data_IF_322284601547
#
_entry.id   IF_322284601547
#
_cell.length_a   1.000
_cell.length_b   1.000
_cell.length_c   1.000
_cell.angle_alpha   90.00
_cell.angle_beta   90.00
_cell.angle_gamma   90.00
#
_symmetry.space_group_name_H-M   'P 1'
#
loop_
_entity.id
_entity.type
_entity.pdbx_description
1 polymer ?
#
# COMPACT_ATOMS: atom_id res chain seq x y z
N UNK A 1 4.34 -11.80 -0.22
CA UNK A 1 3.65 -11.50 -0.87
C UNK A 1 3.53 -10.01 -0.69
N UNK A 2 3.66 -9.12 -1.19
CA UNK A 2 3.61 -7.27 -1.24
C UNK A 2 2.68 -6.80 -0.87
N UNK A 3 3.07 -5.83 -0.39
CA UNK A 3 2.11 -4.37 0.07
C UNK A 3 3.10 -3.08 0.06
N UNK A 4 2.35 -2.72 -0.57
CA UNK A 4 3.06 -1.55 -1.30
C UNK A 4 2.92 -0.25 -0.71
N UNK A 5 3.16 0.96 -0.21
CA UNK A 5 3.16 2.36 -0.15
C UNK A 5 2.82 2.98 -1.78
N UNK A 6 2.02 3.86 -1.91
CA UNK A 6 1.26 4.69 -3.34
C UNK A 6 2.71 4.79 -4.01
N UNK A 7 2.30 4.27 -5.32
CA UNK A 7 3.63 4.79 -6.00
C UNK A 7 3.41 5.50 -7.19
N UNK A 8 3.89 5.93 -8.57
CA UNK A 8 3.35 6.65 -9.70
C UNK A 8 2.98 5.36 -10.44
N UNK A 9 4.01 4.42 -10.13
CA UNK A 9 3.78 3.37 -11.01
C UNK A 9 2.47 2.15 -10.67
N UNK A 10 2.15 2.25 -9.76
CA UNK A 10 0.72 1.91 -9.59
C UNK A 10 -0.57 2.64 -10.04
N UNK A 11 -0.24 3.81 -10.38
CA UNK A 11 -1.43 4.63 -10.39
C UNK A 11 -1.50 4.55 -11.64
N UNK A 12 0.10 4.30 -12.54
CA UNK A 12 -0.43 4.11 -13.95
C UNK A 12 -1.21 2.84 -14.70
N UNK A 13 -1.33 1.59 -13.33
CA UNK A 13 -1.77 0.84 -14.51
C UNK A 13 -3.28 0.09 -13.33
N UNK A 14 -3.51 1.18 -12.27
CA UNK A 14 -5.21 0.82 -12.23
C UNK A 14 -5.79 1.44 -13.08
N UNK A 15 -6.87 0.46 -12.66
CA UNK A 15 -8.19 1.01 -13.83
C UNK A 15 -9.26 0.80 -13.04
N UNK A 16 -9.81 1.45 -12.52
CA UNK A 16 -10.99 1.74 -11.40
C UNK A 16 -12.10 1.26 -12.10
N UNK A 17 -12.84 0.46 -12.12
CA UNK A 17 -14.11 0.11 -12.73
C UNK A 17 -14.84 0.95 -12.74
N UNK A 18 -15.82 1.07 -13.77
CA UNK A 18 -16.82 2.84 -13.89
C UNK A 18 -17.95 1.87 -13.66
N UNK A 19 -19.06 2.99 -12.34
CA UNK A 19 -20.19 2.09 -12.24
C UNK A 19 -19.94 1.29 -10.67
N UNK A 20 -19.09 1.40 -10.28
CA UNK A 20 -18.10 0.85 -8.97
C UNK A 20 -19.59 0.80 -7.97
N UNK A 21 -19.95 -0.69 -7.69
CA UNK A 21 -19.92 -0.88 -6.29
C UNK A 21 -18.88 -1.34 -5.97
N UNK A 22 -17.52 -1.38 -6.60
CA UNK A 22 -16.30 -1.79 -6.14
C UNK A 22 -15.61 -0.69 -5.24
N UNK A 23 -16.24 0.03 -4.75
CA UNK A 23 -16.00 1.16 -3.55
C UNK A 23 -16.78 0.90 -2.38
N UNK A 24 -15.99 0.97 -1.26
CA UNK A 24 -16.37 1.29 0.07
C UNK A 24 -15.66 2.19 1.21
N UNK A 25 -16.21 2.94 1.89
CA UNK A 25 -15.99 3.64 3.03
C UNK A 25 -15.85 3.30 3.96
N UNK A 26 -14.05 2.97 5.10
CA UNK A 26 -13.79 2.09 6.16
C UNK A 26 -13.35 3.24 6.78
N UNK A 27 -13.75 3.97 7.79
CA UNK A 27 -13.15 4.91 8.96
C UNK A 27 -13.21 6.09 7.58
N UNK A 28 -13.66 6.81 7.04
CA UNK A 28 -13.04 7.99 6.35
C UNK A 28 -12.39 7.70 4.99
N UNK A 29 -12.11 6.03 5.17
CA UNK A 29 -10.80 6.07 3.80
C UNK A 29 -11.60 4.86 2.84
N UNK A 30 -11.42 6.06 1.63
CA UNK A 30 -11.92 4.83 0.64
C UNK A 30 -11.14 3.88 0.33
N UNK A 31 -12.01 2.32 0.16
CA UNK A 31 -10.86 1.17 0.04
C UNK A 31 -11.68 1.00 -1.10
N UNK A 32 -10.94 0.41 -2.75
CA UNK A 32 -11.80 0.34 -3.78
C UNK A 32 -10.87 -0.83 -4.48
N UNK A 33 -11.85 -1.86 -4.64
CA UNK A 33 -11.67 -3.18 -5.62
C UNK A 33 -10.94 -2.60 -6.91
N UNK A 34 -9.48 -3.25 -7.31
CA UNK A 34 -9.07 -2.59 -8.74
C UNK A 34 -8.07 -3.87 -9.14
N UNK A 35 -8.07 -4.17 -10.48
CA UNK A 35 -7.15 -5.36 -10.93
C UNK A 35 -5.31 -4.32 -10.36
N UNK A 36 -4.57 -5.22 -9.45
CA UNK A 36 -3.57 -5.25 -9.41
C UNK A 36 -2.72 -5.69 -9.75
N UNK A 37 -1.11 -4.96 -9.97
CA UNK A 37 0.03 -5.64 -10.52
C UNK A 37 0.33 -6.96 -9.29
N UNK A 38 0.54 -8.02 -10.67
CA UNK A 38 1.03 -9.58 -10.23
C UNK A 38 1.68 -9.32 -8.68
N UNK A 39 1.52 -9.94 -7.54
CA UNK A 39 2.40 -10.35 -6.57
C UNK A 39 1.77 -9.04 -5.13
N UNK A 40 1.10 -7.82 -6.44
CA UNK A 40 0.49 -6.98 -5.44
C UNK A 40 -0.74 -7.30 -4.91
N UNK A 41 -0.91 -7.30 -3.25
CA UNK A 41 -2.45 -8.01 -2.83
C UNK A 41 -2.95 -6.58 -1.94
N UNK A 42 -1.93 -5.48 -1.84
CA UNK A 42 -2.85 -4.15 -1.32
C UNK A 42 -2.10 -2.61 -1.78
N UNK A 43 -2.30 -2.05 -1.74
CA UNK A 43 -1.73 -0.45 -1.02
C UNK A 43 -2.44 0.42 -0.72
N UNK A 44 -2.01 1.17 -0.47
CA UNK A 44 -2.08 2.39 0.28
C UNK A 44 -1.31 3.93 -0.04
N UNK A 45 -2.26 4.41 0.10
CA UNK A 45 -1.77 6.28 -0.49
C UNK A 45 -2.16 7.26 0.38
N UNK A 46 -1.12 8.13 0.03
CA UNK A 46 -1.62 9.18 1.20
C UNK A 46 -2.51 10.28 1.20
N UNK A 47 -3.62 9.88 -0.09
CA UNK A 47 -4.55 10.54 -0.73
C UNK A 47 -5.89 10.04 0.49
N UNK A 48 -5.95 9.20 1.35
CA UNK A 48 -6.70 8.47 1.50
C UNK A 48 -7.45 7.07 0.84
N UNK A 49 -6.95 6.89 -0.10
CA UNK A 49 -6.94 5.44 -0.49
C UNK A 49 -7.00 4.23 -0.24
N UNK A 50 -6.48 3.35 0.30
CA UNK A 50 -6.92 2.07 -0.05
C UNK A 50 -7.22 1.18 -1.59
N UNK A 51 -6.03 0.25 -2.23
CA UNK A 51 -6.30 -0.29 -3.02
C UNK A 51 -6.48 -1.97 -2.83
N UNK A 52 -7.01 -3.04 -3.21
CA UNK A 52 -7.09 -4.12 -2.72
C UNK A 52 -7.33 -4.76 -4.10
N UNK A 53 -6.99 -5.85 -4.31
CA UNK A 53 -6.63 -6.69 -5.63
C UNK A 53 -7.93 -7.11 -5.47
N UNK A 54 -8.71 -7.08 -6.59
CA UNK A 54 -10.30 -7.20 -7.15
C UNK A 54 -10.51 -8.94 -7.10
N UNK A 55 -8.94 -9.49 -7.04
CA UNK A 55 -9.10 -10.84 -6.98
C UNK A 55 -9.57 -11.65 -6.13
N UNK A 56 -9.09 -10.98 -4.62
CA UNK A 56 -9.33 -11.35 -3.19
C UNK A 56 -10.99 -11.35 -3.27
N UNK A 57 -11.70 -12.51 -2.75
CA UNK A 57 -12.90 -12.13 -2.76
C UNK A 57 -13.23 -11.25 -1.25
N UNK A 58 -13.96 -10.53 -1.56
CA UNK A 58 -14.27 -9.73 -0.18
C UNK A 58 -14.96 -9.90 1.09
N UNK A 59 -15.40 -11.13 1.40
CA UNK A 59 -15.97 -11.71 1.62
C UNK A 59 -15.22 -12.56 2.62
N UNK A 60 -13.73 -13.11 2.43
CA UNK A 60 -12.76 -13.98 2.59
C UNK A 60 -11.95 -13.31 3.73
N UNK A 61 -11.45 -14.19 5.14
CA UNK A 61 -10.40 -14.02 5.66
C UNK A 61 -9.28 -13.54 4.65
N UNK A 62 -8.15 -13.76 4.02
CA UNK A 62 -7.65 -13.11 3.34
C UNK A 62 -7.70 -11.84 2.84
N UNK A 63 -8.96 -11.41 2.48
CA UNK A 63 -9.60 -9.65 2.42
C UNK A 63 -9.10 -9.06 3.42
N UNK A 64 -9.86 -9.64 4.51
CA UNK A 64 -9.85 -8.35 6.06
C UNK A 64 -8.43 -8.67 6.31
N UNK A 65 -7.52 -9.80 6.07
CA UNK A 65 -5.78 -9.50 6.75
C UNK A 65 -5.61 -8.10 5.97
N UNK A 66 -5.75 -8.30 4.37
CA UNK A 66 -4.84 -7.42 3.53
C UNK A 66 -5.61 -5.98 3.80
N UNK A 67 -6.79 -5.47 4.42
CA UNK A 67 -7.72 -4.51 4.63
C UNK A 67 -7.12 -4.15 6.18
N UNK A 68 -6.82 -5.19 6.53
CA UNK A 68 -6.19 -4.41 7.97
C UNK A 68 -4.61 -4.07 8.29
N UNK A 69 -4.41 -4.93 7.44
CA UNK A 69 -2.66 -4.06 6.79
C UNK A 69 -2.52 -3.14 6.53
N UNK A 70 -4.09 -2.49 5.27
CA UNK A 70 -3.19 -1.42 4.75
C UNK A 70 -4.06 -0.14 5.96
N UNK A 71 -4.90 -0.29 6.29
CA UNK A 71 -5.51 0.99 7.31
C UNK A 71 -4.11 0.67 8.60
N UNK A 72 -3.46 -0.03 8.32
CA UNK A 72 -2.68 0.50 9.63
C UNK A 72 -1.46 1.19 9.12
N UNK A 73 -0.71 0.96 7.72
CA UNK A 73 -0.02 2.07 7.23
C UNK A 73 -0.96 3.55 6.86
N UNK A 74 -1.94 3.41 6.54
CA UNK A 74 -2.57 4.67 6.53
C UNK A 74 -3.05 5.44 7.86
N UNK A 75 -2.83 4.65 8.78
CA UNK A 75 -2.84 4.99 10.39
C UNK A 75 -1.86 5.78 10.15
N UNK A 76 -0.44 5.37 10.11
CA UNK A 76 0.77 6.09 10.39
C UNK A 76 0.94 7.04 9.33
N UNK A 77 0.37 6.91 8.00
CA UNK A 77 0.22 7.94 6.93
C UNK A 77 -0.43 9.45 7.57
N UNK A 78 -1.55 8.94 8.52
CA UNK A 78 -2.29 10.07 9.19
C UNK A 78 -1.58 10.75 10.12
N UNK A 79 -1.02 9.83 10.69
CA UNK A 79 -0.32 10.44 12.07
C UNK A 79 1.36 11.03 11.66
N UNK A 80 2.00 10.70 10.27
CA UNK A 80 2.93 11.44 9.96
C UNK A 80 4.21 10.33 10.62
N UNK A 81 4.22 9.33 10.61
CA UNK A 81 5.04 8.33 10.95
C UNK A 81 5.60 7.85 10.52
N UNK A 82 4.92 8.12 8.49
CA UNK A 82 5.35 6.99 7.62
C UNK A 82 5.13 8.40 6.49
N UNK A 83 6.21 9.36 5.72
CA UNK A 83 6.04 9.86 4.71
C UNK A 83 6.30 8.68 3.29
N UNK A 84 6.01 9.80 1.89
CA UNK A 84 6.56 8.97 0.90
C UNK A 84 6.65 10.00 -0.04
N UNK A 85 7.03 9.86 -1.63
CA UNK A 85 7.36 9.91 -2.50
C UNK A 85 7.62 9.40 -3.33
N UNK A 86 8.06 10.01 -5.03
CA UNK A 86 8.59 8.56 -6.03
C UNK A 86 10.12 8.41 -5.49
N UNK A 87 10.47 9.46 -4.80
CA UNK A 87 12.00 9.04 -4.35
C UNK A 87 12.79 9.05 -2.88
N UNK A 88 11.74 8.89 -2.33
CA UNK A 88 12.07 8.31 -0.41
C UNK A 88 10.80 7.95 -0.23
N UNK A 89 11.27 7.32 1.15
CA UNK A 89 9.60 7.23 2.37
C UNK A 89 10.76 7.36 3.37
N UNK A 90 9.91 7.84 4.23
CA UNK A 90 10.39 8.37 5.09
C UNK A 90 9.88 7.43 6.65
N UNK A 91 10.38 6.58 7.19
CA UNK A 91 9.87 6.27 8.86
C UNK A 91 10.04 6.91 10.15
N UNK A 92 9.39 7.03 11.32
CA UNK A 92 10.03 8.00 12.57
C UNK A 92 11.22 8.37 12.07
N UNK A 93 11.42 9.64 11.34
CA UNK A 93 12.18 10.21 11.21
C UNK A 93 13.48 9.93 10.44
N UNK A 94 13.79 8.88 9.64
CA UNK A 94 14.96 8.06 9.12
C UNK A 94 14.45 7.70 7.72
N UNK A 95 15.20 8.62 6.80
CA UNK A 95 15.20 8.91 5.35
C UNK A 95 15.64 7.42 4.67
N UNK A 96 15.15 6.70 4.10
CA UNK A 96 15.23 5.66 3.05
C UNK A 96 15.08 5.99 1.11
N UNK A 97 15.80 6.14 0.89
CA UNK A 97 15.99 6.17 -0.63
C UNK A 97 15.60 5.43 -1.78
N UNK A 98 14.49 5.87 -2.32
CA UNK A 98 13.26 4.78 -2.96
C UNK A 98 13.63 5.40 -4.67
N UNK A 99 13.77 3.86 -5.49
CA UNK A 99 13.84 4.01 -6.60
C UNK A 99 13.39 2.85 -7.69
N UNK A 100 12.63 3.03 -8.39
CA UNK A 100 12.28 2.09 -9.62
C UNK A 100 11.57 0.49 -8.91
N UNK A 101 10.77 0.58 -8.18
CA UNK A 101 10.13 -0.18 -7.03
C UNK A 101 11.46 -0.94 -6.02
N UNK A 102 12.85 -0.64 -5.71
CA UNK A 102 13.45 -0.56 -4.62
C UNK A 102 14.13 0.54 -3.61
N UNK A 103 13.77 -0.12 -2.54
CA UNK A 103 14.42 1.25 -1.33
C UNK A 103 15.32 0.37 -0.71
N UNK A 104 16.73 1.82 -0.25
CA UNK A 104 17.15 1.46 -0.06
C UNK A 104 17.63 1.26 1.51
N UNK A 105 18.06 -0.13 1.67
CA UNK A 105 18.03 -0.14 3.98
C UNK A 105 19.04 -0.97 3.76
N UNK A 106 19.56 -0.57 4.90
CA UNK A 106 20.58 -1.20 5.23
C UNK A 106 21.97 -1.35 4.39
N UNK A 107 21.96 -0.32 3.65
CA UNK A 107 23.39 -0.57 3.09
C UNK A 107 22.82 -0.97 0.92
N UNK A 108 21.91 -1.95 1.03
CA UNK A 108 21.53 -2.94 0.35
C UNK A 108 19.95 -2.05 -0.47
N UNK A 109 19.69 -2.32 -2.07
CA UNK A 109 18.38 -2.23 -2.89
C UNK A 109 17.76 -3.39 -2.42
N UNK A 110 16.74 -3.36 -1.53
CA UNK A 110 15.89 -4.34 -1.52
C UNK A 110 14.00 -4.01 -1.65
N UNK A 111 13.40 -4.52 -2.26
CA UNK A 111 12.18 -4.92 -3.22
C UNK A 111 11.37 -3.86 -2.35
N UNK A 112 10.24 -3.17 -3.08
CA UNK A 112 9.48 -2.92 -1.88
C UNK A 112 8.33 -3.99 -1.88
N UNK A 113 7.84 -3.40 -0.56
CA UNK A 113 7.13 -4.82 0.24
C UNK A 113 7.56 -5.77 1.18
N UNK A 114 8.89 -5.69 1.01
CA UNK A 114 9.70 -7.20 1.69
C UNK A 114 9.27 -6.46 3.40
N UNK A 115 8.43 -7.98 3.97
CA UNK A 115 8.82 -7.63 5.47
C UNK A 115 9.09 -7.57 6.40
N UNK A 116 10.43 -7.23 6.19
CA UNK A 116 11.87 -7.49 6.82
C UNK A 116 11.68 -5.60 7.14
N UNK A 117 11.19 -4.57 6.20
CA UNK A 117 10.77 -3.06 6.32
C UNK A 117 10.50 -3.00 7.73
N UNK A 118 10.58 -1.66 8.21
CA UNK A 118 10.35 -1.35 9.90
C UNK A 118 8.34 -1.31 9.75
N UNK A 119 8.39 -0.56 8.41
CA UNK A 119 6.90 -0.46 8.40
C UNK A 119 5.68 -1.52 7.52
N UNK A 120 6.58 -2.26 7.41
CA UNK A 120 5.93 -3.59 6.80
C UNK A 120 5.34 -4.33 8.48
N UNK A 121 4.40 -4.62 8.41
CA UNK A 121 3.94 -5.24 9.67
C UNK A 121 4.02 -6.30 9.54
N UNK A 122 3.80 -7.10 10.33
CA UNK A 122 3.31 -8.76 10.90
C UNK A 122 2.28 -9.04 11.92
N UNK A 123 1.05 -9.73 10.80
CA UNK A 123 0.56 -9.59 11.36
C UNK A 123 0.13 -11.14 12.09
#
# INVERSE_FOLDING_TARGET
>A
MEFKLGSNRGNKDFKLKIGGSNHEMVGGIRVERVEMPEGTMGESHKEGVIYIDENIDPDSEQYRRVLNHEMKHMTHLKLGRVEYDDTYIRYDGVTYPRENGYIHFEGEWVEEGDVNFPWEFKD
#
